data_IF_698632866447
#
_entry.id   IF_698632866447
#
_cell.length_a   1.000
_cell.length_b   1.000
_cell.length_c   1.000
_cell.angle_alpha   90.00
_cell.angle_beta   90.00
_cell.angle_gamma   90.00
#
_symmetry.space_group_name_H-M   'P 1'
#
loop_
_entity.id
_entity.type
_entity.pdbx_description
1 polymer ?
#
# COMPACT_ATOMS: atom_id res chain seq x y z
N UNK A 1 10.63 -13.69 -15.19
CA UNK A 1 9.54 -14.01 -13.26
C UNK A 1 8.67 -13.11 -13.62
N UNK A 2 8.52 -11.83 -13.81
CA UNK A 2 7.05 -10.83 -14.10
C UNK A 2 5.92 -11.86 -14.72
N UNK A 3 6.41 -12.24 -15.88
CA UNK A 3 5.70 -12.43 -17.08
C UNK A 3 4.67 -14.05 -16.51
N UNK A 4 5.27 -14.68 -15.52
CA UNK A 4 4.84 -15.67 -15.18
C UNK A 4 4.17 -15.53 -13.99
N UNK A 5 3.97 -14.64 -13.07
CA UNK A 5 3.46 -13.39 -12.04
C UNK A 5 2.19 -13.38 -12.81
N UNK A 6 2.11 -12.96 -13.68
CA UNK A 6 0.86 -11.85 -14.54
C UNK A 6 0.26 -13.67 -15.21
N UNK A 7 1.14 -14.51 -16.07
CA UNK A 7 0.07 -15.47 -16.54
C UNK A 7 -1.15 -16.10 -15.04
N UNK A 8 -0.12 -16.36 -13.62
CA UNK A 8 -1.07 -16.39 -12.37
C UNK A 8 -2.69 -15.65 -12.14
N UNK A 9 -1.99 -14.39 -12.20
CA UNK A 9 -2.89 -13.58 -12.27
C UNK A 9 -4.04 -13.40 -13.33
N UNK A 10 -3.82 -14.13 -14.47
CA UNK A 10 -5.09 -14.39 -15.92
C UNK A 10 -5.22 -15.92 -15.43
N UNK A 11 -4.89 -16.48 -14.96
CA UNK A 11 -5.56 -18.00 -14.41
C UNK A 11 -6.77 -17.43 -13.40
N UNK A 12 -6.72 -16.96 -12.51
CA UNK A 12 -7.18 -15.90 -11.33
C UNK A 12 -8.21 -14.88 -11.57
N UNK A 13 -8.17 -14.53 -12.71
CA UNK A 13 -9.11 -13.41 -12.91
C UNK A 13 -10.90 -13.53 -13.00
N UNK A 14 -11.51 -12.40 -12.45
CA UNK A 14 -12.90 -12.33 -12.12
C UNK A 14 -13.63 -10.85 -12.66
N UNK A 15 -13.77 -11.48 -14.31
CA UNK A 15 -14.71 -10.46 -14.84
C UNK A 15 -15.92 -9.33 -14.14
N UNK A 16 -16.35 -10.36 -13.29
CA UNK A 16 -17.70 -9.61 -12.15
C UNK A 16 -16.69 -8.88 -11.18
N UNK A 17 -15.82 -8.66 -10.61
CA UNK A 17 -15.00 -8.34 -9.68
C UNK A 17 -14.34 -7.16 -11.21
N UNK A 18 -13.80 -7.49 -12.21
CA UNK A 18 -12.81 -6.22 -12.63
C UNK A 18 -14.12 -5.07 -13.41
N UNK A 19 -15.34 -5.84 -13.30
CA UNK A 19 -16.27 -4.81 -13.78
C UNK A 19 -16.61 -4.29 -12.67
N UNK A 20 -16.76 -4.53 -11.69
CA UNK A 20 -17.63 -3.61 -10.33
C UNK A 20 -16.22 -2.23 -9.93
N UNK A 21 -14.87 -2.68 -9.96
CA UNK A 21 -13.51 -1.77 -10.12
C UNK A 21 -14.24 -1.13 -10.97
N UNK A 22 -13.99 -1.39 -12.14
CA UNK A 22 -14.12 -0.30 -13.62
C UNK A 22 -15.24 0.40 -13.32
N UNK A 23 -16.58 0.48 -12.75
CA UNK A 23 -17.78 0.93 -12.35
C UNK A 23 -16.92 1.76 -11.08
N UNK A 24 -16.77 1.55 -9.96
CA UNK A 24 -15.87 2.66 -9.40
C UNK A 24 -15.28 3.48 -9.43
N UNK A 25 -14.99 3.68 -10.72
CA UNK A 25 -13.53 4.65 -11.51
C UNK A 25 -12.28 3.99 -11.08
N UNK A 26 -12.22 3.16 -10.42
CA UNK A 26 -10.47 2.27 -10.66
C UNK A 26 -9.47 2.84 -12.15
N UNK A 27 -8.42 3.64 -11.45
CA UNK A 27 -8.27 3.95 -12.55
C UNK A 27 -7.14 3.38 -13.22
N UNK A 28 -6.70 2.46 -12.94
CA UNK A 28 -5.62 1.05 -13.56
C UNK A 28 -6.57 0.27 -14.99
N UNK A 29 -6.06 0.41 -16.52
CA UNK A 29 -6.46 0.21 -17.35
C UNK A 29 -6.36 -1.44 -17.56
N UNK A 30 -5.31 -2.36 -17.07
CA UNK A 30 -5.67 -3.38 -16.75
C UNK A 30 -5.86 -3.82 -15.49
N UNK A 31 -7.40 -4.62 -15.47
CA UNK A 31 -8.03 -5.22 -13.99
C UNK A 31 -8.08 -6.29 -14.55
N UNK A 32 -7.60 -7.37 -13.95
CA UNK A 32 -7.96 -8.32 -14.46
C UNK A 32 -9.52 -8.82 -13.38
N UNK A 33 -9.26 -8.44 -12.03
CA UNK A 33 -10.65 -8.70 -10.82
C UNK A 33 -9.67 -9.85 -9.85
N UNK A 34 -8.63 -10.23 -9.57
CA UNK A 34 -8.58 -11.20 -8.48
C UNK A 34 -8.50 -10.44 -7.54
N UNK A 35 -8.96 -12.05 -6.45
CA UNK A 35 -9.59 -11.35 -4.99
C UNK A 35 -7.93 -11.24 -4.44
N UNK A 36 -8.44 -10.74 -3.20
CA UNK A 36 -6.34 -10.50 -2.83
C UNK A 36 -6.20 -11.00 -1.95
N UNK A 37 -6.66 -12.21 -1.53
CA UNK A 37 -6.21 -13.50 -1.24
C UNK A 37 -5.70 -14.63 -2.41
N UNK A 38 -5.87 -14.06 -3.46
CA UNK A 38 -5.27 -15.09 -4.88
C UNK A 38 -4.05 -14.20 -5.33
N UNK A 39 -3.85 -13.03 -5.03
CA UNK A 39 -2.58 -11.83 -5.21
C UNK A 39 -1.63 -12.63 -3.94
N UNK A 40 -2.37 -12.64 -2.74
CA UNK A 40 -1.44 -13.44 -1.91
C UNK A 40 -0.78 -14.53 -1.97
N UNK A 41 -1.36 -15.58 -2.14
CA UNK A 41 -1.18 -16.74 -2.68
C UNK A 41 -0.31 -16.63 -3.78
N UNK A 42 -0.50 -16.24 -4.90
CA UNK A 42 0.31 -15.52 -6.27
C UNK A 42 1.87 -15.37 -5.23
N UNK A 43 1.49 -14.06 -4.83
CA UNK A 43 3.17 -13.81 -3.66
C UNK A 43 3.93 -14.27 -3.05
N UNK A 44 3.01 -15.29 -2.44
CA UNK A 44 4.17 -16.13 -1.38
C UNK A 44 4.33 -17.19 -2.26
N UNK A 45 3.92 -17.82 -3.12
CA UNK A 45 4.12 -19.14 -4.14
C UNK A 45 5.75 -18.74 -4.66
N UNK A 46 5.93 -17.32 -4.75
CA UNK A 46 6.22 -16.16 -6.13
C UNK A 46 7.92 -15.88 -5.18
N UNK A 47 7.63 -15.82 -3.41
CA UNK A 47 8.96 -15.91 -2.86
C UNK A 47 9.80 -16.99 -2.36
N UNK A 48 8.70 -18.19 -2.16
CA UNK A 48 9.05 -19.59 -2.06
C UNK A 48 10.24 -19.75 -3.25
N UNK A 49 9.87 -19.68 -4.72
CA UNK A 49 10.38 -19.70 -5.84
C UNK A 49 11.42 -19.16 -5.89
N UNK A 50 11.40 -18.13 -5.58
CA UNK A 50 12.72 -17.23 -5.77
C UNK A 50 13.56 -16.86 -4.66
N UNK A 51 13.30 -17.07 -3.22
CA UNK A 51 14.37 -17.28 -2.33
C UNK A 51 15.34 -16.07 -2.09
N UNK A 52 15.98 -15.72 -3.43
CA UNK A 52 16.92 -14.52 -3.29
C UNK A 52 16.30 -13.10 -3.02
N UNK A 53 16.96 -12.38 -1.85
CA UNK A 53 15.96 -11.15 -1.44
C UNK A 53 16.15 -10.00 -2.71
N UNK A 54 17.64 -10.19 -3.01
CA UNK A 54 17.83 -8.93 -4.26
C UNK A 54 16.74 -9.05 -5.49
N UNK A 55 16.43 -10.28 -5.85
CA UNK A 55 16.11 -10.94 -7.01
C UNK A 55 14.58 -10.52 -6.51
N UNK A 56 14.11 -11.05 -5.43
CA UNK A 56 12.62 -9.98 -5.39
C UNK A 56 12.25 -8.48 -5.10
N UNK A 57 13.46 -8.46 -4.32
CA UNK A 57 13.80 -6.80 -4.44
C UNK A 57 13.34 -5.76 -5.88
N UNK A 58 14.24 -6.86 -7.00
CA UNK A 58 13.96 -6.37 -8.93
C UNK A 58 13.07 -7.17 -9.33
N UNK A 59 12.20 -7.76 -9.02
CA UNK A 59 10.63 -8.28 -9.31
C UNK A 59 9.75 -7.56 -9.14
N UNK A 60 9.60 -7.08 -7.81
CA UNK A 60 8.85 -5.89 -6.39
C UNK A 60 8.90 -4.84 -7.47
N UNK A 61 9.94 -4.55 -7.94
CA UNK A 61 9.97 -2.95 -8.16
C UNK A 61 9.49 -3.07 -10.01
N UNK A 62 10.01 -4.12 -10.73
CA UNK A 62 9.39 -4.28 -11.94
C UNK A 62 7.93 -4.43 -12.17
N UNK A 63 7.02 -5.14 -11.27
CA UNK A 63 5.81 -5.19 -10.99
C UNK A 63 5.81 -3.78 -10.41
N UNK A 64 6.09 -3.03 -9.77
CA UNK A 64 5.58 -1.44 -9.30
C UNK A 64 5.47 -0.49 -10.24
N UNK A 65 6.65 -0.83 -11.21
CA UNK A 65 6.51 -0.20 -12.57
C UNK A 65 5.57 -0.32 -13.23
N UNK A 66 4.78 -1.22 -12.89
CA UNK A 66 3.10 -1.33 -13.76
C UNK A 66 2.26 -0.74 -13.52
N UNK A 67 1.64 0.74 -13.46
CA UNK A 67 0.93 1.51 -12.86
C UNK A 67 -0.11 1.12 -13.63
N UNK A 68 -0.37 0.60 -14.77
CA UNK A 68 -1.51 -0.01 -15.50
C UNK A 68 -1.89 -1.05 -15.36
N UNK A 69 -1.60 -1.76 -14.23
CA UNK A 69 -1.77 -3.12 -14.08
C UNK A 69 -1.87 -3.31 -12.03
N UNK A 70 -3.81 -2.90 -12.01
CA UNK A 70 -3.71 -3.21 -10.75
C UNK A 70 -3.56 -4.61 -9.65
N UNK A 71 -3.34 -5.33 -10.19
CA UNK A 71 -2.97 -6.49 -9.64
C UNK A 71 -1.34 -6.69 -9.48
N UNK A 72 -0.24 -5.89 -10.61
CA UNK A 72 1.32 -5.65 -9.94
C UNK A 72 1.60 -4.78 -9.15
N UNK A 73 0.61 -3.69 -9.49
CA UNK A 73 0.52 -2.83 -7.86
C UNK A 73 0.39 -3.43 -6.84
N UNK A 74 -0.46 -4.45 -6.53
CA UNK A 74 -1.03 -5.06 -5.09
C UNK A 74 -0.28 -6.33 -4.71
N UNK A 75 0.82 -7.17 -5.78
CA UNK A 75 1.57 -8.11 -5.68
C UNK A 75 2.80 -7.21 -5.62
N UNK A 76 3.49 -6.23 -5.34
CA UNK A 76 4.61 -5.37 -5.17
C UNK A 76 4.92 -5.58 -4.08
N UNK A 77 4.03 -4.96 -3.08
CA UNK A 77 4.41 -4.37 -1.54
C UNK A 77 4.35 -5.93 -0.76
N UNK A 78 3.93 -7.43 -1.29
CA UNK A 78 4.01 -8.24 -0.90
C UNK A 78 5.18 -9.56 -0.88
N UNK A 79 5.90 -8.71 -2.40
CA UNK A 79 7.12 -9.56 -2.80
C UNK A 79 8.57 -8.85 -2.16
N UNK A 80 8.58 -7.61 -1.99
CA UNK A 80 9.30 -6.49 -1.48
C UNK A 80 9.98 -6.83 -0.50
N UNK A 81 11.58 -7.34 -0.15
CA UNK A 81 12.21 -7.16 1.55
C UNK A 81 11.46 -6.14 2.03
N UNK A 82 11.45 -5.67 2.98
CA UNK A 82 11.39 -4.54 3.96
C UNK A 82 12.92 -4.07 3.97
N UNK A 83 14.17 -4.96 4.67
CA UNK A 83 15.21 -4.56 4.59
C UNK A 83 16.25 -4.01 3.71
N UNK A 84 15.22 -3.85 2.30
CA UNK A 84 16.18 -3.40 1.09
C UNK A 84 15.46 -2.22 1.02
N UNK A 85 14.39 -2.12 1.19
CA UNK A 85 13.40 -0.45 1.11
C UNK A 85 14.41 0.37 1.70
N UNK A 86 14.33 1.45 0.86
CA UNK A 86 15.03 2.98 1.18
C UNK A 86 14.32 3.76 1.74
N UNK A 87 14.08 4.66 2.35
CA UNK A 87 13.53 5.98 2.85
C UNK A 87 13.11 6.63 1.48
N UNK A 88 13.70 6.91 0.16
CA UNK A 88 13.79 7.87 -0.56
C UNK A 88 12.66 6.38 -1.37
N UNK A 89 13.27 5.20 -1.87
CA UNK A 89 12.49 4.28 -2.63
C UNK A 89 10.81 3.98 -2.15
N UNK A 90 10.73 4.10 -1.14
CA UNK A 90 9.57 4.19 -0.25
C UNK A 90 8.96 5.31 -0.38
N UNK A 91 9.19 7.07 -0.47
CA UNK A 91 8.89 7.89 -0.50
C UNK A 91 7.98 7.61 -2.48
N UNK A 92 8.46 7.53 -3.13
CA UNK A 92 8.36 7.27 -4.27
C UNK A 92 7.52 6.48 -4.65
N UNK A 93 7.70 5.21 -3.93
CA UNK A 93 5.85 3.96 -4.26
C UNK A 93 5.12 5.46 -3.54
N UNK A 94 5.09 5.95 -2.59
CA UNK A 94 4.05 6.48 -1.70
C UNK A 94 3.34 7.64 -3.17
N UNK A 95 4.05 7.97 -3.80
CA UNK A 95 3.80 9.61 -4.35
C UNK A 95 3.19 9.11 -5.88
N UNK A 96 3.67 7.71 -6.32
CA UNK A 96 2.83 6.57 -7.33
C UNK A 96 2.02 5.79 -7.00
N UNK A 97 0.81 5.87 -6.00
CA UNK A 97 0.01 5.49 -5.51
C UNK A 97 -1.15 6.07 -6.28
N UNK A 98 -2.15 5.28 -6.80
CA UNK A 98 -3.14 6.23 -7.48
C UNK A 98 -4.96 5.39 -6.76
N UNK A 99 -4.56 4.60 -6.32
CA UNK A 99 -6.03 3.60 -5.33
C UNK A 99 -5.73 3.91 -3.76
N UNK A 100 -6.67 3.89 -3.42
CA UNK A 100 -7.14 4.04 -1.15
C UNK A 100 -6.35 2.27 -1.43
N UNK A 101 -7.31 1.10 -2.30
CA UNK A 101 -6.95 -0.09 -2.36
C UNK A 101 -5.06 -0.54 -2.45
N UNK A 102 -4.77 0.16 -3.11
CA UNK A 102 -3.36 0.44 -3.19
C UNK A 102 -2.43 0.40 -1.97
N UNK A 103 -2.71 1.67 -2.01
CA UNK A 103 -2.63 2.31 -0.62
C UNK A 103 -2.46 1.43 0.65
N UNK A 104 -3.46 1.37 1.09
CA UNK A 104 -3.59 -0.10 2.21
C UNK A 104 -2.89 -1.15 2.19
N UNK A 105 -3.21 -1.78 0.92
CA UNK A 105 -2.13 -3.30 0.65
C UNK A 105 -0.14 -2.73 1.00
N UNK A 106 -0.12 -1.71 0.67
CA UNK A 106 1.04 -1.12 0.36
C UNK A 106 1.79 -0.96 2.26
N UNK A 107 1.30 -0.22 2.72
CA UNK A 107 1.00 -0.04 4.03
C UNK A 107 1.30 -1.24 5.22
N UNK A 108 0.26 -1.91 4.72
CA UNK A 108 -0.06 -3.08 5.26
C UNK A 108 0.57 -4.29 5.06
N UNK A 109 1.33 -4.21 4.12
CA UNK A 109 2.71 -5.61 3.52
C UNK A 109 3.81 -5.02 3.65
N UNK A 110 4.44 -3.87 3.09
CA UNK A 110 5.30 -3.63 3.33
C UNK A 110 5.67 -1.96 4.12
N UNK A 111 4.99 -0.97 4.24
CA UNK A 111 5.46 0.01 4.85
C UNK A 111 5.78 0.05 6.80
N UNK A 112 4.77 -0.89 6.94
CA UNK A 112 4.59 -0.96 8.54
C UNK A 112 6.08 -1.61 9.36
N UNK A 113 6.68 -2.58 8.03
CA UNK A 113 8.13 -2.89 8.80
C UNK A 113 9.46 -2.62 8.44
N UNK A 114 8.92 -1.48 7.99
CA UNK A 114 10.30 -0.76 7.52
C UNK A 114 10.83 0.05 9.69
N UNK A 115 12.22 0.15 9.41
CA UNK A 115 12.41 0.60 10.92
C UNK A 115 12.06 2.04 10.83
N UNK A 116 12.35 2.79 9.98
CA UNK A 116 11.72 3.91 10.03
C UNK A 116 10.68 4.54 9.20
N UNK A 117 9.52 3.74 9.94
CA UNK A 117 8.02 3.91 9.30
C UNK A 117 7.33 5.18 10.47
N UNK A 118 8.61 5.48 11.66
CA UNK A 118 7.76 6.85 12.12
C UNK A 118 8.33 7.74 11.70
N UNK A 119 9.33 8.02 11.00
CA UNK A 119 10.01 9.19 9.99
C UNK A 119 9.65 9.47 8.92
N UNK A 120 9.10 7.79 8.32
CA UNK A 120 7.94 7.90 7.20
C UNK A 120 6.95 8.51 6.74
N UNK A 121 5.47 8.24 7.65
CA UNK A 121 4.78 8.72 8.07
C UNK A 121 4.85 10.10 8.54
N UNK A 122 5.59 10.84 9.39
CA UNK A 122 5.39 11.95 9.72
C UNK A 122 5.78 13.35 8.21
N UNK A 123 6.85 12.74 7.42
CA UNK A 123 6.58 12.86 5.79
C UNK A 123 5.92 13.12 5.27
N UNK A 124 4.96 12.24 5.04
CA UNK A 124 3.87 11.65 4.47
C UNK A 124 2.64 12.55 4.62
N UNK A 125 2.37 12.38 5.68
CA UNK A 125 0.84 13.52 6.74
C UNK A 125 1.51 14.83 5.97
N UNK A 126 2.33 15.05 6.02
CA UNK A 126 2.99 16.92 5.76
C UNK A 126 2.97 17.34 4.14
N UNK A 127 2.54 15.97 3.56
CA UNK A 127 2.11 16.19 1.77
C UNK A 127 1.42 16.98 1.47
N UNK A 128 1.55 17.62 0.16
CA UNK A 128 0.05 18.52 -0.30
C UNK A 128 -0.66 17.57 -1.22
N UNK A 129 -0.53 16.34 -1.15
CA UNK A 129 -1.35 15.27 -1.96
C UNK A 129 -2.27 14.61 -0.84
N UNK A 130 -3.82 14.72 -1.38
CA UNK A 130 -4.66 14.00 0.10
C UNK A 130 -4.03 12.22 -0.22
N UNK A 131 -3.99 12.19 -1.20
CA UNK A 131 -3.73 10.19 -1.00
C UNK A 131 -2.40 10.41 -0.63
N UNK A 132 -1.20 11.00 -0.84
CA UNK A 132 -0.08 10.87 -0.07
C UNK A 132 -0.31 11.42 1.48
N UNK A 133 -0.84 11.71 1.80
CA UNK A 133 -1.27 12.32 3.15
C UNK A 133 -2.19 10.54 3.54
N UNK A 134 -3.09 10.47 3.13
CA UNK A 134 -3.70 9.29 3.58
C UNK A 134 -2.84 7.85 4.24
N UNK A 135 -1.96 7.69 2.68
CA UNK A 135 -0.65 7.02 3.27
C UNK A 135 -0.12 7.07 4.09
N UNK A 136 0.03 8.49 4.39
CA UNK A 136 0.84 8.83 5.59
C UNK A 136 0.09 8.34 7.11
N UNK A 137 -1.42 8.67 7.29
CA UNK A 137 -2.21 8.60 8.15
C UNK A 137 -2.28 6.60 8.20
N UNK A 138 -2.66 6.58 7.20
CA UNK A 138 -2.93 4.82 7.31
C UNK A 138 -1.41 4.31 7.76
N UNK A 139 -0.57 4.51 7.04
CA UNK A 139 0.96 3.94 7.91
C UNK A 139 1.31 4.35 9.32
N UNK A 140 0.88 5.40 9.82
CA UNK A 140 0.67 5.58 11.31
C UNK A 140 -0.03 5.10 12.11
N UNK A 141 -1.43 4.51 11.49
CA UNK A 141 -2.35 3.84 12.37
C UNK A 141 -1.82 2.21 12.53
N UNK A 142 -1.26 1.76 11.56
CA UNK A 142 -0.52 0.30 11.38
C UNK A 142 0.50 0.54 12.22
N UNK A 143 1.29 1.22 13.03
CA UNK A 143 2.16 1.58 13.32
C UNK A 143 1.69 1.21 15.02
N UNK A 144 0.70 2.43 14.92
CA UNK A 144 -0.20 2.54 16.45
C UNK A 144 -0.68 1.37 16.93
N UNK A 145 -1.48 0.16 15.78
CA UNK A 145 -2.08 -0.97 15.85
C UNK A 145 -0.97 -1.98 16.43
N UNK A 146 0.82 -1.94 15.82
CA UNK A 146 1.57 -2.85 16.59
C UNK A 146 2.09 -2.29 17.56
N UNK A 147 1.49 -1.26 18.23
CA UNK A 147 2.16 -0.91 19.52
C UNK A 147 3.88 -0.78 19.59
N UNK A 148 4.00 0.09 18.36
CA UNK A 148 5.12 0.82 17.78
C UNK A 148 5.42 2.17 18.11
N UNK A 149 3.97 2.24 18.00
CA UNK A 149 4.12 4.28 18.23
C UNK A 149 2.88 4.52 19.47
N UNK A 150 3.24 5.74 20.28
CA UNK A 150 2.68 6.04 21.40
C UNK A 150 2.28 7.15 20.92
N UNK A 151 1.00 7.81 20.62
CA UNK A 151 -0.24 8.90 20.85
C UNK A 151 0.08 9.82 21.79
N UNK A 152 1.15 10.80 21.20
CA UNK A 152 1.51 12.29 21.90
C UNK A 152 0.37 12.93 21.67
N UNK A 153 0.26 14.00 22.80
CA UNK A 153 -0.35 15.27 22.77
C UNK A 153 -0.52 16.16 21.45
N UNK A 154 0.88 16.35 20.58
CA UNK A 154 1.29 17.02 19.77
C UNK A 154 1.10 15.64 18.59
N UNK A 155 0.52 14.39 18.26
CA UNK A 155 0.42 13.86 17.36
C UNK A 155 -1.38 13.61 17.35
N UNK A 156 -1.99 13.77 18.21
CA UNK A 156 -4.05 13.95 18.78
C UNK A 156 -4.21 15.42 18.05
N UNK A 157 -3.31 16.39 18.38
CA UNK A 157 -3.29 17.68 17.86
C UNK A 157 -3.63 17.68 16.18
N UNK A 158 -2.57 17.07 15.69
CA UNK A 158 -2.29 17.08 14.10
C UNK A 158 -3.58 16.33 13.53
N UNK A 159 -3.83 14.87 14.31
CA UNK A 159 -4.68 14.26 13.79
C UNK A 159 -6.35 15.27 13.59
N UNK A 160 -6.45 15.75 15.05
CA UNK A 160 -7.78 16.29 14.79
C UNK A 160 -7.53 17.70 14.22
N UNK A 161 -6.57 18.80 14.18
CA UNK A 161 -6.62 19.52 12.96
C UNK A 161 -7.11 18.69 11.66
N UNK A 162 -6.54 17.91 11.13
CA UNK A 162 -6.83 17.45 9.23
C UNK A 162 -8.21 16.98 9.37
N UNK A 163 -8.64 16.15 10.56
CA UNK A 163 -10.00 15.45 10.76
C UNK A 163 -11.30 16.53 10.16
N UNK A 164 -10.81 17.65 10.55
CA UNK A 164 -11.68 18.98 10.57
C UNK A 164 -11.97 19.14 8.92
N UNK A 165 -11.21 19.36 8.12
CA UNK A 165 -11.18 19.76 7.06
C UNK A 165 -10.76 18.38 5.54
N UNK A 166 -10.60 17.05 6.25
CA UNK A 166 -10.60 16.06 5.74
C UNK A 166 -11.68 15.54 5.42
N UNK A 167 -12.32 15.09 3.84
CA UNK A 167 -13.01 14.63 3.38
C UNK A 167 -12.83 12.72 2.69
N UNK A 168 -13.60 12.39 2.31
CA UNK A 168 -13.97 10.85 1.78
C UNK A 168 -12.91 9.50 2.84
N UNK A 169 -12.24 8.61 2.02
CA UNK A 169 -11.48 7.97 2.68
C UNK A 169 -10.71 8.75 4.01
N UNK A 170 -10.40 9.67 3.62
CA UNK A 170 -9.11 10.20 4.57
C UNK A 170 -10.06 10.65 5.92
N UNK A 171 -11.46 11.23 5.69
CA UNK A 171 -11.92 11.89 6.79
C UNK A 171 -12.31 10.22 7.83
N UNK A 172 -12.72 9.12 6.76
CA UNK A 172 -12.58 7.37 7.77
C UNK A 172 -11.98 7.11 8.63
N UNK A 173 -10.62 7.13 7.78
CA UNK A 173 -9.12 7.06 8.33
C UNK A 173 -9.04 7.49 10.07
N UNK A 174 -8.91 8.90 9.84
CA UNK A 174 -8.96 9.93 11.05
C UNK A 174 -9.84 9.94 11.70
N UNK A 175 -11.04 9.19 11.84
CA UNK A 175 -11.88 8.88 13.04
C UNK A 175 -11.20 7.51 13.37
N UNK A 176 -11.39 6.74 12.92
CA UNK A 176 -10.48 5.21 13.08
C UNK A 176 -9.37 5.63 14.38
N UNK A 177 -8.09 6.20 13.70
CA UNK A 177 -7.01 6.97 14.41
C UNK A 177 -7.44 7.57 15.54
N UNK A 178 -8.62 8.79 15.51
CA UNK A 178 -9.24 9.03 16.87
C UNK A 178 -9.76 8.33 18.33
N UNK A 179 -10.40 7.06 17.34
CA UNK A 179 -10.21 6.02 18.51
C UNK A 179 -10.06 5.66 19.37
N UNK A 180 -8.59 5.46 19.37
CA UNK A 180 -7.28 4.85 19.94
C UNK A 180 -6.59 5.82 20.56
N UNK A 181 -7.28 7.41 20.73
CA UNK A 181 -6.63 8.11 21.54
C UNK A 181 -6.88 7.94 23.25
#
# INVERSE_FOLDING_TARGET
MVREIRKEFFAFRNGIVADKLRKAGDPHGMIMGCLLVDVQGIAARTRDTIGDAQQLAATASELWSDTNSRECRLAAPMLYPPELMTAEKALQWCETVETVEVDDNLCHKLLRHLPDADALFRLLIAHDSTLVKYTGYRLMLNVLLMGKLHLTEQLQIIVNNEARQAQGPLSSLLKDIQEEF
#
